data_IF_471972679184
#
_entry.id   IF_471972679184
#
_cell.length_a   1.000
_cell.length_b   1.000
_cell.length_c   1.000
_cell.angle_alpha   90.00
_cell.angle_beta   90.00
_cell.angle_gamma   90.00
#
_symmetry.space_group_name_H-M   'P 1'
#
loop_
_entity.id
_entity.type
_entity.pdbx_description
1 polymer ?
#
# COMPACT_ATOMS: atom_id res chain seq x y z
N UNK A 1 -0.55 -43.22 32.27
CA UNK A 1 -1.55 -42.49 33.26
C UNK A 1 -3.05 -42.75 32.36
N UNK A 2 -4.18 -43.06 33.02
CA UNK A 2 -5.59 -43.00 32.38
C UNK A 2 -5.89 -42.05 31.51
N UNK A 3 -6.41 -41.82 30.21
CA UNK A 3 -6.56 -40.51 29.60
C UNK A 3 -8.08 -40.62 30.01
N UNK A 4 -9.13 -41.78 30.02
CA UNK A 4 -10.10 -42.19 30.39
C UNK A 4 -10.88 -41.60 31.56
N UNK A 5 -10.03 -41.40 32.84
CA UNK A 5 -10.57 -41.53 33.98
C UNK A 5 -10.61 -39.72 34.27
N UNK A 6 -10.11 -39.08 33.93
CA UNK A 6 -10.66 -37.16 34.08
C UNK A 6 -11.84 -36.86 33.44
N UNK A 7 -12.20 -37.54 32.08
CA UNK A 7 -13.07 -37.04 31.78
C UNK A 7 -14.72 -37.15 32.35
N UNK A 8 -15.02 -38.37 32.99
CA UNK A 8 -16.40 -38.69 33.36
C UNK A 8 -17.37 -37.99 34.24
N UNK A 9 -16.30 -37.17 35.00
CA UNK A 9 -17.27 -36.04 35.71
C UNK A 9 -17.90 -34.80 35.05
N UNK A 10 -16.70 -34.24 33.92
CA UNK A 10 -17.04 -33.02 33.61
C UNK A 10 -17.93 -33.13 32.72
N UNK A 11 -18.02 -34.64 31.68
CA UNK A 11 -19.18 -34.83 30.56
C UNK A 11 -20.53 -34.75 31.17
N UNK A 12 -20.56 -35.32 32.37
CA UNK A 12 -21.94 -35.34 33.08
C UNK A 12 -22.43 -34.53 33.51
N UNK A 13 -22.10 -33.41 33.81
CA UNK A 13 -21.94 -32.01 33.95
C UNK A 13 -22.51 -31.22 32.80
N UNK A 14 -22.11 -31.39 31.44
CA UNK A 14 -22.40 -30.73 30.32
C UNK A 14 -24.17 -30.96 29.43
N UNK A 15 -24.06 -32.51 29.90
CA UNK A 15 -25.25 -32.85 28.65
C UNK A 15 -26.66 -32.16 29.54
N UNK A 16 -26.17 -31.42 30.49
CA UNK A 16 -27.47 -31.15 30.94
C UNK A 16 -27.77 -29.19 31.13
N UNK A 17 -26.66 -28.26 30.85
CA UNK A 17 -26.84 -26.99 31.21
C UNK A 17 -25.77 -26.42 30.06
N UNK A 18 -26.33 -25.17 29.71
CA UNK A 18 -25.59 -24.38 28.45
C UNK A 18 -24.11 -23.82 29.02
N UNK A 19 -23.39 -23.89 28.22
CA UNK A 19 -21.44 -23.41 28.35
C UNK A 19 -22.10 -22.37 29.06
N UNK A 20 -22.64 -21.14 28.98
CA UNK A 20 -22.42 -20.00 30.17
C UNK A 20 -23.27 -20.40 30.83
N UNK A 21 -23.99 -21.18 31.31
CA UNK A 21 -24.43 -21.21 32.51
C UNK A 21 -23.67 -21.92 33.54
N UNK A 22 -22.68 -22.57 33.33
CA UNK A 22 -21.68 -23.68 33.58
C UNK A 22 -20.34 -22.45 34.29
N UNK A 23 -20.26 -21.15 33.33
CA UNK A 23 -19.46 -19.73 33.65
C UNK A 23 -20.20 -18.69 35.10
N UNK A 24 -21.53 -18.58 34.29
CA UNK A 24 -21.91 -17.72 35.68
C UNK A 24 -22.95 -17.70 36.61
N UNK A 25 -23.20 -19.28 36.88
CA UNK A 25 -24.37 -20.17 37.77
C UNK A 25 -23.68 -19.46 38.86
N UNK A 26 -23.74 -19.47 40.16
CA UNK A 26 -23.22 -19.23 41.11
C UNK A 26 -23.39 -20.90 42.01
N UNK A 27 -24.60 -21.56 41.59
CA UNK A 27 -24.35 -22.86 41.88
C UNK A 27 -23.61 -24.02 40.98
N UNK A 28 -23.15 -23.73 40.23
CA UNK A 28 -21.98 -24.39 39.34
C UNK A 28 -21.31 -25.55 40.62
N UNK A 29 -20.98 -27.07 40.61
CA UNK A 29 -20.52 -27.38 41.59
C UNK A 29 -19.09 -27.20 41.50
N UNK A 30 -18.51 -26.75 42.48
CA UNK A 30 -17.22 -26.41 42.71
C UNK A 30 -16.42 -27.38 42.26
N UNK A 31 -16.67 -28.52 42.18
CA UNK A 31 -15.72 -29.52 41.69
C UNK A 31 -15.44 -29.40 40.00
N UNK A 32 -16.09 -28.53 39.40
CA UNK A 32 -16.48 -28.72 37.37
C UNK A 32 -15.46 -27.70 37.42
N UNK A 33 -15.83 -26.28 37.86
CA UNK A 33 -15.24 -24.93 37.96
C UNK A 33 -13.76 -25.47 38.10
N UNK A 34 -13.18 -26.07 39.37
CA UNK A 34 -11.90 -26.14 40.26
C UNK A 34 -11.48 -26.97 39.03
N UNK A 35 -11.99 -27.64 38.21
CA UNK A 35 -11.35 -29.25 36.92
C UNK A 35 -11.11 -28.71 36.28
N UNK A 36 -11.83 -27.19 35.26
CA UNK A 36 -11.64 -26.78 34.39
C UNK A 36 -10.52 -25.64 34.68
N UNK A 37 -10.88 -24.95 35.53
CA UNK A 37 -9.29 -23.92 35.88
C UNK A 37 -7.74 -24.65 36.18
N UNK A 38 -7.79 -26.25 36.55
CA UNK A 38 -6.70 -26.96 36.24
C UNK A 38 -6.27 -27.30 35.27
N UNK A 39 -7.40 -27.15 34.30
CA UNK A 39 -6.65 -27.41 32.57
C UNK A 39 -5.88 -26.56 32.19
N UNK A 40 -4.86 -26.81 31.51
CA UNK A 40 -4.03 -26.36 30.87
C UNK A 40 -4.47 -25.79 29.41
N UNK A 41 -3.77 -24.35 29.03
CA UNK A 41 -4.86 -23.92 27.94
C UNK A 41 -4.88 -24.31 26.90
N UNK A 42 -3.91 -25.59 26.11
CA UNK A 42 -4.14 -26.54 25.18
C UNK A 42 -5.57 -27.27 25.12
N UNK A 43 -5.56 -27.97 26.85
CA UNK A 43 -7.05 -28.90 27.28
C UNK A 43 -8.07 -28.33 27.24
N UNK A 44 -8.15 -27.48 28.00
CA UNK A 44 -9.46 -26.53 27.95
C UNK A 44 -9.67 -26.14 26.34
N UNK A 45 -8.98 -26.10 25.39
CA UNK A 45 -9.36 -25.68 24.02
C UNK A 45 -9.74 -27.11 23.38
N UNK A 46 -8.92 -27.97 23.51
CA UNK A 46 -9.39 -29.50 22.64
C UNK A 46 -10.60 -30.07 23.47
N UNK A 47 -10.63 -29.89 24.25
CA UNK A 47 -12.50 -29.75 25.17
C UNK A 47 -13.50 -29.32 24.82
N UNK A 48 -13.11 -27.66 24.20
CA UNK A 48 -14.07 -27.05 23.77
C UNK A 48 -14.68 -26.93 22.52
N UNK A 49 -13.49 -27.62 21.72
CA UNK A 49 -13.84 -28.03 19.93
C UNK A 49 -14.08 -29.38 20.25
N UNK A 50 -14.25 -30.23 20.83
CA UNK A 50 -14.31 -31.91 20.89
C UNK A 50 -16.28 -31.30 21.61
N UNK A 51 -16.88 -30.47 22.12
CA UNK A 51 -17.83 -30.69 22.88
C UNK A 51 -18.78 -29.48 21.87
N UNK A 52 -17.92 -28.88 21.00
CA UNK A 52 -18.93 -28.58 19.48
C UNK A 52 -19.39 -27.02 20.68
N UNK A 53 -18.48 -26.34 21.31
CA UNK A 53 -18.51 -25.28 22.02
C UNK A 53 -17.60 -23.82 20.90
N UNK A 54 -16.29 -24.59 20.22
CA UNK A 54 -16.24 -23.96 19.39
C UNK A 54 -15.62 -24.52 18.28
N UNK A 55 -16.44 -24.05 17.21
CA UNK A 55 -16.27 -24.80 15.63
C UNK A 55 -14.51 -25.02 14.87
N UNK A 56 -14.69 -25.73 13.96
CA UNK A 56 -13.46 -25.69 13.22
C UNK A 56 -13.04 -24.92 12.88
N UNK A 57 -13.91 -23.60 12.59
CA UNK A 57 -13.35 -22.15 12.54
C UNK A 57 -12.43 -21.38 13.77
N UNK A 58 -12.33 -22.21 14.55
CA UNK A 58 -11.52 -21.92 15.93
C UNK A 58 -10.23 -21.27 15.86
N UNK A 59 -9.58 -21.35 14.90
CA UNK A 59 -8.67 -20.48 14.09
C UNK A 59 -8.80 -19.40 14.17
N UNK A 60 -10.00 -19.26 13.77
CA UNK A 60 -10.15 -17.90 13.33
C UNK A 60 -10.40 -16.74 14.72
N UNK A 61 -10.99 -17.31 16.29
CA UNK A 61 -10.93 -17.08 17.16
C UNK A 61 -9.77 -16.89 17.73
N UNK A 62 -8.68 -17.49 17.55
CA UNK A 62 -7.73 -17.46 18.37
C UNK A 62 -6.54 -15.90 17.62
N UNK A 63 -7.22 -15.33 17.09
CA UNK A 63 -6.96 -14.13 16.71
C UNK A 63 -7.21 -13.21 17.50
N UNK A 64 -8.17 -13.41 18.47
CA UNK A 64 -8.81 -12.31 19.13
C UNK A 64 -7.88 -12.36 20.83
N UNK A 65 -7.13 -13.35 20.95
CA UNK A 65 -6.78 -14.01 22.40
C UNK A 65 -5.46 -13.71 22.63
N UNK A 66 -4.57 -13.56 21.63
CA UNK A 66 -2.98 -13.19 21.19
C UNK A 66 -2.55 -11.80 21.03
N UNK A 67 -1.61 -11.63 22.68
CA UNK A 67 -0.93 -10.10 22.04
C UNK A 67 -0.02 -10.29 20.72
N UNK A 68 -0.29 -9.66 19.95
CA UNK A 68 0.33 -9.70 18.50
C UNK A 68 -0.57 -9.95 17.09
N UNK A 69 -1.58 -10.23 17.60
CA UNK A 69 -2.80 -10.81 16.78
C UNK A 69 -3.29 -9.40 15.38
N UNK A 70 -4.11 -9.91 14.46
CA UNK A 70 -4.74 -9.20 13.97
C UNK A 70 -5.68 -8.42 14.22
N UNK A 71 -5.98 -7.23 13.88
CA UNK A 71 -7.61 -6.92 14.73
C UNK A 71 -8.44 -7.97 13.39
N UNK A 72 -10.10 -8.42 13.37
CA UNK A 72 -10.68 -8.61 12.23
C UNK A 72 -10.77 -7.78 11.07
N UNK A 73 -10.75 -6.92 11.04
CA UNK A 73 -10.93 -5.96 9.95
C UNK A 73 -9.70 -5.94 9.14
N UNK A 74 -8.31 -6.12 9.93
CA UNK A 74 -6.88 -6.69 9.17
C UNK A 74 -6.53 -8.09 8.80
N UNK A 75 -7.36 -8.83 9.77
CA UNK A 75 -7.60 -10.65 8.96
C UNK A 75 -8.59 -10.84 7.74
N UNK A 76 -9.51 -9.78 7.42
CA UNK A 76 -10.00 -9.53 6.65
C UNK A 76 -10.05 -8.97 5.49
N UNK A 77 -8.76 -7.61 5.45
CA UNK A 77 -8.25 -7.23 4.55
C UNK A 77 -7.00 -8.31 3.97
N UNK A 78 -6.24 -9.06 4.79
CA UNK A 78 -5.33 -9.93 4.14
C UNK A 78 -5.41 -11.16 3.51
N UNK A 79 -7.76 -11.92 3.64
CA UNK A 79 -8.03 -12.31 3.49
C UNK A 79 -8.30 -11.72 2.23
N UNK A 80 -9.37 -10.79 1.92
CA UNK A 80 -9.50 -10.35 0.34
C UNK A 80 -8.44 -9.92 -0.29
N UNK A 81 -6.98 -9.69 -0.26
CA UNK A 81 -5.93 -9.36 -0.73
C UNK A 81 -5.56 -10.53 -1.52
N UNK A 82 -5.66 -12.09 -0.18
CA UNK A 82 -4.77 -13.17 -0.97
C UNK A 82 -5.89 -14.11 -1.63
N UNK A 83 -7.16 -13.55 -2.30
CA UNK A 83 -8.45 -14.17 -2.65
C UNK A 83 -8.69 -13.02 -3.79
N UNK A 84 -8.29 -11.87 -3.97
CA UNK A 84 -8.26 -10.84 -4.89
C UNK A 84 -9.59 -10.32 -5.25
N UNK A 85 -10.77 -10.00 -3.92
CA UNK A 85 -11.43 -9.69 -3.56
C UNK A 85 -11.61 -8.52 -3.22
N UNK A 86 -12.46 -7.33 -4.21
CA UNK A 86 -12.38 -5.84 -3.79
C UNK A 86 -13.36 -5.87 -2.73
N UNK A 87 -13.51 -5.31 -1.73
CA UNK A 87 -14.78 -4.88 -1.16
C UNK A 87 -14.12 -3.37 0.47
N UNK A 88 -15.39 -3.35 1.18
CA UNK A 88 -14.88 -1.98 2.10
C UNK A 88 -13.66 -2.30 3.22
N UNK A 89 -13.11 -3.90 2.84
CA UNK A 89 -12.36 -4.53 3.96
C UNK A 89 -10.64 -3.89 3.54
N UNK A 90 -10.56 -3.08 1.57
CA UNK A 90 -9.66 -2.26 1.31
C UNK A 90 -9.22 -1.03 1.99
N UNK A 91 -10.35 -0.63 2.67
CA UNK A 91 -10.46 1.07 3.05
C UNK A 91 -9.49 1.40 4.04
N UNK A 92 -9.57 0.86 5.21
CA UNK A 92 -8.54 1.14 6.93
C UNK A 92 -7.91 -0.19 7.12
N UNK A 93 -6.90 0.33 7.87
CA UNK A 93 -6.00 -0.49 8.37
C UNK A 93 -5.79 -0.34 10.05
N UNK A 94 -6.49 -1.03 10.73
CA UNK A 94 -5.53 -1.13 12.11
C UNK A 94 -4.52 -0.79 12.74
N UNK A 95 -3.57 -2.07 11.64
CA UNK A 95 -2.24 -2.22 12.06
C UNK A 95 -1.53 -2.08 10.85
N UNK A 96 -1.04 -1.06 10.30
CA UNK A 96 -0.21 -1.51 8.71
C UNK A 96 0.86 -2.31 9.14
N UNK A 97 1.55 -1.85 10.43
CA UNK A 97 2.42 -2.32 10.35
C UNK A 97 2.73 -4.03 10.14
N UNK A 98 1.97 -4.77 11.54
CA UNK A 98 1.30 -6.44 11.15
C UNK A 98 0.91 -6.44 9.89
N UNK A 99 0.46 -5.79 9.37
CA UNK A 99 -0.58 -5.97 7.94
C UNK A 99 0.45 -6.29 7.19
N UNK A 100 1.58 -5.52 6.52
CA UNK A 100 2.88 -5.62 5.99
C UNK A 100 3.37 -6.45 5.96
N UNK A 101 3.86 -6.47 7.09
CA UNK A 101 4.67 -8.02 7.21
C UNK A 101 4.39 -9.55 7.12
N UNK A 102 2.95 -9.28 6.65
CA UNK A 102 2.53 -10.63 5.97
C UNK A 102 2.14 -10.65 4.80
N UNK A 103 2.19 -9.87 3.86
CA UNK A 103 1.60 -9.15 2.58
C UNK A 103 3.20 -10.02 2.10
N UNK A 104 3.63 -10.81 1.29
CA UNK A 104 4.36 -11.45 0.46
C UNK A 104 4.61 -10.72 -0.67
N UNK A 105 5.52 -10.54 -1.48
CA UNK A 105 5.45 -9.87 -2.97
C UNK A 105 4.03 -10.84 -4.27
N UNK A 106 4.32 -12.09 -3.58
CA UNK A 106 3.63 -12.85 -4.23
C UNK A 106 1.89 -12.61 -4.12
N UNK A 107 1.62 -11.95 -3.15
CA UNK A 107 0.49 -11.30 -2.81
C UNK A 107 0.14 -10.00 -3.17
N UNK A 108 1.18 -9.41 -3.81
CA UNK A 108 0.82 -8.02 -4.73
C UNK A 108 0.64 -8.09 -6.03
N UNK A 109 -0.53 -9.06 -6.41
CA UNK A 109 -1.13 -9.70 -8.02
C UNK A 109 -2.03 -9.05 -8.43
N UNK A 110 -3.61 -8.32 -7.23
CA UNK A 110 -4.60 -7.75 -7.80
C UNK A 110 -5.18 -6.46 -7.22
N UNK A 111 -5.64 -5.75 -7.55
CA UNK A 111 -6.31 -4.41 -6.46
C UNK A 111 -6.82 -4.45 -5.58
N UNK A 112 -6.97 -5.54 -5.09
CA UNK A 112 -7.54 -5.44 -3.54
C UNK A 112 -6.41 -5.05 -2.74
N UNK A 113 -5.23 -5.22 -3.15
CA UNK A 113 -3.85 -4.87 -2.41
C UNK A 113 -3.80 -3.12 -2.29
N UNK A 114 -4.85 -2.56 -3.10
CA UNK A 114 -4.54 -0.73 -2.94
C UNK A 114 -5.09 -0.52 -1.90
N UNK A 115 -4.47 0.00 -1.04
CA UNK A 115 -4.40 0.66 0.73
C UNK A 115 -3.21 1.92 0.87
N UNK A 116 -3.92 3.26 1.07
CA UNK A 116 -3.06 4.16 1.09
C UNK A 116 -1.90 3.93 2.38
N UNK A 117 -2.42 3.77 3.19
CA UNK A 117 -1.72 3.50 5.05
C UNK A 117 -0.67 2.74 4.54
N UNK A 118 -0.68 1.02 3.75
CA UNK A 118 -0.39 0.39 3.57
C UNK A 118 1.20 1.05 2.28
N UNK A 119 0.61 1.73 1.59
CA UNK A 119 1.75 2.03 0.51
C UNK A 119 2.30 3.28 1.00
N UNK A 120 1.69 4.47 2.15
CA UNK A 120 2.63 5.46 3.09
C UNK A 120 3.43 4.07 3.82
N UNK A 121 3.21 3.64 4.19
CA UNK A 121 4.28 2.71 5.30
C UNK A 121 5.27 2.31 4.28
N UNK A 122 5.07 1.42 3.04
CA UNK A 122 6.09 0.84 2.43
C UNK A 122 6.83 2.07 2.02
N UNK A 123 6.57 3.09 1.14
CA UNK A 123 7.52 4.11 1.08
C UNK A 123 8.40 4.59 2.59
N UNK A 124 7.88 4.81 3.62
CA UNK A 124 8.63 5.00 5.05
C UNK A 124 9.50 4.00 5.28
N UNK A 125 9.24 2.74 5.04
CA UNK A 125 9.88 1.71 5.21
C UNK A 125 10.97 1.42 4.06
N UNK A 126 11.24 2.46 3.14
CA UNK A 126 12.05 1.85 1.94
C UNK A 126 11.91 0.22 1.61
N UNK A 127 10.76 -0.26 1.07
CA UNK A 127 10.40 -1.82 0.79
C UNK A 127 9.83 -1.62 -1.07
N UNK A 128 11.07 -0.97 -1.46
CA UNK A 128 10.89 -0.62 -2.87
C UNK A 128 10.79 -2.16 -3.57
N UNK A 129 10.55 -2.87 -3.24
CA UNK A 129 10.23 -4.25 -3.75
C UNK A 129 8.87 -4.30 -4.20
N UNK A 130 7.83 -4.31 -2.92
CA UNK A 130 6.18 -3.67 -2.84
C UNK A 130 6.03 -2.39 -3.32
N UNK A 131 7.30 -1.68 -3.26
CA UNK A 131 6.46 -0.53 -3.85
C UNK A 131 6.27 -0.49 -6.12
N UNK A 132 7.42 -1.14 -6.26
CA UNK A 132 7.42 -1.53 -7.98
C UNK A 132 6.31 -2.34 -8.17
N UNK A 133 6.07 -3.24 -7.59
CA UNK A 133 5.08 -4.68 -7.60
C UNK A 133 3.93 -3.81 -7.38
N UNK A 134 3.01 -3.00 -6.28
CA UNK A 134 1.75 -2.66 -6.58
C UNK A 134 1.96 -1.33 -7.64
N UNK A 135 3.06 -0.47 -7.80
CA UNK A 135 3.32 -0.14 -9.38
C UNK A 135 2.40 -0.44 -10.59
N UNK A 136 2.98 -1.91 -10.35
CA UNK A 136 2.74 -2.33 -11.65
C UNK A 136 1.11 -2.82 -11.36
N UNK A 137 1.24 -3.37 -10.16
CA UNK A 137 -0.39 -3.74 -10.52
C UNK A 137 -1.21 -2.44 -10.78
N UNK A 138 -1.21 -1.25 -10.07
CA UNK A 138 -2.25 0.07 -10.71
C UNK A 138 -1.90 0.38 -12.27
N UNK A 139 -0.74 -0.19 -12.91
CA UNK A 139 -0.92 0.25 -14.11
C UNK A 139 -1.00 -0.59 -14.98
N UNK A 140 -1.49 -2.00 -14.59
CA UNK A 140 -2.18 -3.11 -15.53
C UNK A 140 -2.87 -2.97 -16.01
N UNK A 141 -4.06 -2.50 -15.27
CA UNK A 141 -5.42 -1.86 -15.75
C UNK A 141 -5.64 -0.17 -16.20
N UNK A 142 -5.96 0.07 -17.06
CA UNK A 142 -6.10 1.82 -17.60
C UNK A 142 -6.94 2.67 -16.50
N UNK A 143 -8.05 1.86 -15.72
CA UNK A 143 -8.93 1.92 -14.82
C UNK A 143 -8.59 2.73 -13.50
N UNK A 144 -7.20 1.63 -13.40
CA UNK A 144 -6.86 1.78 -11.69
C UNK A 144 -6.07 3.13 -11.69
N UNK A 145 -5.50 3.21 -12.90
CA UNK A 145 -4.37 4.30 -12.88
C UNK A 145 -5.09 5.79 -12.08
N UNK A 146 -6.13 5.90 -12.02
CA UNK A 146 -7.01 7.03 -11.54
C UNK A 146 -6.30 7.02 -9.40
N UNK A 147 -6.08 5.42 -9.24
CA UNK A 147 -5.73 5.65 -7.63
C UNK A 147 -4.33 5.81 -7.59
N UNK A 148 -3.15 5.77 -8.90
CA UNK A 148 -2.06 6.29 -8.40
C UNK A 148 -2.00 8.32 -8.04
N UNK A 149 -3.16 8.55 -9.65
CA UNK A 149 -3.39 9.90 -9.45
C UNK A 149 -3.26 10.76 -8.25
N UNK A 150 -4.31 10.24 -7.14
CA UNK A 150 -5.14 10.52 -6.29
C UNK A 150 -4.07 10.15 -4.92
N UNK A 151 -3.69 9.27 -5.26
CA UNK A 151 -2.28 8.95 -4.30
C UNK A 151 -1.56 9.97 -4.07
N UNK A 152 -0.64 10.47 -5.25
CA UNK A 152 0.21 11.63 -5.26
C UNK A 152 -0.80 12.95 -4.96
N UNK A 153 -2.30 13.18 -5.43
CA UNK A 153 -3.12 14.34 -4.62
C UNK A 153 -3.03 14.25 -3.64
N UNK A 154 -3.09 13.31 -2.46
CA UNK A 154 -3.25 12.73 -1.46
C UNK A 154 -1.52 13.58 -0.55
N UNK A 155 -1.04 13.04 -1.13
CA UNK A 155 0.74 13.06 -0.70
C UNK A 155 1.26 14.75 -1.05
N UNK A 156 0.26 15.33 -2.18
CA UNK A 156 0.88 17.15 -2.45
C UNK A 156 -0.05 17.72 -1.66
N UNK A 157 -1.18 17.46 -1.00
CA UNK A 157 -2.11 17.92 -0.17
C UNK A 157 -1.58 18.13 1.33
N UNK A 158 -0.50 16.75 1.52
CA UNK A 158 0.41 17.00 2.67
C UNK A 158 2.15 17.51 2.54
N UNK A 159 2.30 18.06 1.74
CA UNK A 159 3.29 18.65 0.73
C UNK A 159 4.30 17.33 0.92
N UNK A 160 3.96 16.42 0.96
CA UNK A 160 4.98 15.07 1.15
C UNK A 160 5.45 14.90 -0.25
N UNK A 161 6.30 16.01 -0.85
CA UNK A 161 7.04 15.92 -1.99
C UNK A 161 7.98 14.95 -2.10
N UNK A 162 8.93 14.47 -1.08
CA UNK A 162 9.99 13.20 -0.82
C UNK A 162 9.28 12.23 -1.82
N UNK A 163 7.77 11.65 -0.80
CA UNK A 163 7.53 10.66 -1.11
C UNK A 163 6.85 10.45 -2.56
N UNK A 164 6.66 11.50 -3.43
CA UNK A 164 6.46 11.35 -4.31
C UNK A 164 7.80 11.21 -5.44
N UNK A 165 8.34 12.12 -5.24
CA UNK A 165 9.26 11.60 -5.25
C UNK A 165 10.25 10.19 -5.87
N UNK A 166 9.37 9.44 -4.53
CA UNK A 166 10.39 8.52 -4.18
C UNK A 166 9.44 7.27 -5.06
N UNK A 167 7.83 7.38 -4.99
CA UNK A 167 7.07 6.32 -5.66
C UNK A 167 7.36 6.76 -7.28
N UNK A 168 7.87 8.06 -7.66
CA UNK A 168 8.09 8.22 -9.09
C UNK A 168 9.41 7.38 -9.51
N UNK A 169 9.98 7.43 -8.98
CA UNK A 169 11.47 6.65 -9.26
C UNK A 169 11.03 5.58 -9.58
N UNK A 170 10.92 4.92 -8.53
CA UNK A 170 10.78 3.18 -7.99
C UNK A 170 9.28 3.34 -8.87
N UNK A 171 8.29 3.67 -9.73
CA UNK A 171 7.50 3.66 -10.67
C UNK A 171 8.28 3.35 -11.93
N UNK A 172 8.79 1.97 -12.44
CA UNK A 172 9.53 1.06 -13.25
C UNK A 172 8.77 1.84 -14.83
N UNK A 173 9.00 3.05 -15.26
CA UNK A 173 8.59 3.90 -16.58
C UNK A 173 9.77 3.47 -17.59
N UNK A 174 10.09 2.32 -17.71
CA UNK A 174 11.39 1.93 -18.51
C UNK A 174 10.40 2.06 -20.12
N UNK A 175 10.58 3.83 -20.60
CA UNK A 175 10.48 3.73 -22.14
C UNK A 175 8.82 4.12 -22.40
N UNK A 176 7.70 4.63 -22.54
CA UNK A 176 6.59 4.80 -22.70
C UNK A 176 5.47 5.38 -21.44
N UNK A 177 5.92 5.96 -20.60
CA UNK A 177 4.57 6.90 -19.59
C UNK A 177 4.56 8.12 -20.63
N UNK A 178 3.50 7.93 -21.49
CA UNK A 178 3.15 8.90 -22.04
C UNK A 178 1.84 9.10 -21.47
N UNK A 179 2.33 10.69 -20.74
CA UNK A 179 1.73 11.08 -19.76
C UNK A 179 -0.36 10.96 -20.61
N UNK A 180 -0.60 11.11 -21.64
CA UNK A 180 -1.46 11.14 -22.11
C UNK A 180 -2.22 10.08 -22.23
N UNK A 181 -1.60 8.84 -22.60
CA UNK A 181 -2.15 7.40 -22.40
C UNK A 181 -2.83 6.74 -21.50
N UNK A 182 -1.65 7.52 -20.11
CA UNK A 182 -2.69 7.12 -18.67
C UNK A 182 -3.15 7.72 -17.90
N UNK A 183 -3.76 9.11 -18.34
CA UNK A 183 -4.65 9.66 -17.75
C UNK A 183 -6.06 9.28 -18.48
N UNK A 184 -6.98 9.09 -17.62
CA UNK A 184 -8.48 9.34 -18.08
C UNK A 184 -9.09 10.67 -18.45
N UNK A 185 -9.10 10.74 -19.85
CA UNK A 185 -9.70 12.01 -20.32
C UNK A 185 -10.93 12.60 -19.56
N UNK A 186 -11.60 12.10 -18.40
CA UNK A 186 -12.63 12.96 -17.61
C UNK A 186 -12.28 13.52 -16.27
N UNK A 187 -10.59 13.48 -16.15
CA UNK A 187 -10.06 13.85 -14.82
C UNK A 187 -8.75 15.50 -14.98
N UNK A 188 -9.34 16.04 -15.62
CA UNK A 188 -8.41 17.38 -15.83
C UNK A 188 -7.62 17.96 -14.72
N UNK A 189 -8.39 17.92 -13.79
CA UNK A 189 -7.85 18.51 -12.42
C UNK A 189 -6.93 17.65 -12.10
N UNK A 190 -6.90 16.37 -11.66
CA UNK A 190 -6.69 15.36 -11.22
C UNK A 190 -5.19 15.26 -11.80
N UNK A 191 -4.60 15.35 -13.34
CA UNK A 191 -3.84 15.71 -14.49
C UNK A 191 -3.01 16.72 -13.96
N UNK A 192 -3.82 18.13 -13.57
CA UNK A 192 -2.54 19.12 -13.57
C UNK A 192 -2.38 18.88 -11.91
N UNK A 193 -3.02 18.47 -11.05
CA UNK A 193 -2.79 17.85 -9.39
C UNK A 193 -0.89 17.48 -9.78
N UNK A 194 -0.98 16.43 -10.54
CA UNK A 194 -0.48 15.27 -10.77
C UNK A 194 1.19 16.00 -11.27
N UNK A 195 0.98 16.62 -12.31
CA UNK A 195 2.08 17.52 -13.42
C UNK A 195 2.48 18.25 -12.16
N UNK A 196 1.85 18.98 -11.55
CA UNK A 196 2.48 20.23 -10.64
C UNK A 196 3.32 19.62 -9.64
N UNK A 197 2.77 18.11 -9.32
CA UNK A 197 3.36 17.43 -8.07
C UNK A 197 4.69 16.57 -8.39
N UNK A 198 5.05 16.48 -9.99
CA UNK A 198 5.98 16.48 -10.00
C UNK A 198 6.99 16.73 -10.31
N UNK A 199 6.76 18.31 -10.89
CA UNK A 199 7.74 19.63 -10.55
C UNK A 199 8.15 19.39 -8.81
N UNK A 200 6.94 20.14 -8.36
CA UNK A 200 7.74 20.13 -7.02
C UNK A 200 8.48 19.28 -5.92
N UNK A 201 8.08 17.77 -6.72
CA UNK A 201 8.91 16.50 -6.06
C UNK A 201 10.61 16.74 -6.72
N UNK A 202 11.24 17.54 -7.61
CA UNK A 202 12.07 17.47 -8.33
C UNK A 202 13.22 17.65 -7.33
N UNK A 203 13.03 18.61 -6.18
CA UNK A 203 14.23 18.49 -5.34
C UNK A 203 14.50 17.45 -4.37
N UNK A 204 13.51 16.39 -4.16
CA UNK A 204 13.83 15.36 -3.47
C UNK A 204 14.73 14.13 -4.51
N UNK A 205 15.08 14.49 -5.58
CA UNK A 205 15.19 13.19 -6.10
C UNK A 205 17.32 12.91 -5.81
N UNK A 206 16.98 12.02 -5.27
CA UNK A 206 18.41 11.95 -4.37
C UNK A 206 19.40 11.21 -5.93
N UNK A 207 20.73 11.30 -5.43
CA UNK A 207 21.82 11.63 -6.51
C UNK A 207 22.10 10.06 -6.70
N UNK A 208 21.20 8.91 -6.37
CA UNK A 208 20.98 7.63 -7.48
C UNK A 208 19.90 7.65 -8.13
N UNK A 209 19.79 8.32 -9.17
CA UNK A 209 18.46 8.46 -9.90
C UNK A 209 18.90 7.05 -10.82
N UNK A 210 17.78 6.69 -11.76
CA UNK A 210 17.18 6.11 -12.20
C UNK A 210 16.69 7.03 -13.85
N UNK A 211 17.12 6.99 -14.87
CA UNK A 211 16.68 7.84 -15.83
C UNK A 211 15.68 8.12 -16.36
N UNK A 212 14.80 7.40 -15.24
CA UNK A 212 13.33 7.32 -15.43
C UNK A 212 12.55 8.31 -15.00
N UNK A 213 13.19 9.02 -13.59
CA UNK A 213 12.25 10.22 -13.33
C UNK A 213 12.73 11.95 -13.98
N UNK A 214 13.84 11.50 -14.42
CA UNK A 214 14.36 12.98 -14.70
C UNK A 214 13.49 12.92 -16.26
N UNK A 215 13.54 11.82 -16.78
CA UNK A 215 12.68 11.70 -18.25
C UNK A 215 11.11 12.29 -18.15
N UNK A 216 10.63 11.46 -17.13
CA UNK A 216 9.10 11.83 -16.88
C UNK A 216 9.57 13.85 -16.31
N UNK A 217 10.25 13.81 -15.64
CA UNK A 217 10.30 15.51 -15.24
C UNK A 217 9.85 16.36 -16.48
N UNK A 218 10.48 15.62 -17.29
CA UNK A 218 10.73 16.80 -18.51
C UNK A 218 9.52 16.53 -19.52
N UNK A 219 9.30 15.39 -19.74
CA UNK A 219 7.67 15.48 -20.59
C UNK A 219 6.93 15.84 -20.09
N UNK A 220 6.84 16.39 -18.23
CA UNK A 220 6.01 16.93 -17.63
C UNK A 220 6.04 18.10 -18.16
N UNK A 221 6.89 18.81 -17.88
CA UNK A 221 7.70 20.34 -18.19
C UNK A 221 7.46 20.32 -19.74
N UNK A 222 7.30 19.95 -20.38
CA UNK A 222 7.23 20.30 -22.09
C UNK A 222 6.14 20.13 -22.08
N UNK A 223 4.77 19.54 -21.78
CA UNK A 223 3.55 19.00 -21.34
C UNK A 223 2.40 20.41 -20.76
N UNK A 224 3.79 21.33 -19.85
CA UNK A 224 2.93 22.22 -19.50
C UNK A 224 3.07 23.27 -19.87
N UNK A 225 4.19 23.37 -20.45
CA UNK A 225 4.70 24.37 -21.90
C UNK A 225 3.78 24.67 -23.13
N UNK A 226 3.61 23.71 -23.47
CA UNK A 226 2.80 23.53 -24.51
C UNK A 226 1.14 23.64 -24.51
N UNK A 227 0.70 23.31 -22.96
CA UNK A 227 -0.78 22.88 -22.71
C UNK A 227 -1.03 24.19 -21.72
N UNK A 228 -0.10 24.28 -20.61
CA UNK A 228 -0.56 24.82 -19.69
C UNK A 228 0.46 26.04 -18.80
N UNK A 229 1.03 26.92 -20.11
CA UNK A 229 2.06 27.61 -19.27
C UNK A 229 1.56 28.59 -18.06
N UNK A 230 1.11 29.05 -18.05
CA UNK A 230 0.88 29.74 -16.74
C UNK A 230 0.61 28.75 -15.66
N UNK A 231 0.39 27.85 -15.20
CA UNK A 231 0.85 26.66 -14.60
C UNK A 231 2.20 26.53 -14.36
N UNK A 232 3.09 26.72 -15.35
CA UNK A 232 4.05 26.28 -15.42
C UNK A 232 5.17 27.25 -14.87
N UNK A 233 4.99 28.88 -14.69
CA UNK A 233 5.43 29.68 -14.05
C UNK A 233 5.18 30.16 -12.87
N UNK A 234 4.14 29.49 -12.36
CA UNK A 234 3.49 29.39 -10.96
C UNK A 234 4.56 28.57 -10.05
N UNK A 235 4.96 27.30 -10.38
CA UNK A 235 5.17 26.03 -9.78
C UNK A 235 6.67 25.64 -9.77
N UNK A 236 7.61 26.05 -10.54
CA UNK A 236 9.17 26.20 -11.09
C UNK A 236 9.23 27.84 -10.76
N UNK A 237 10.63 27.64 -9.98
CA UNK A 237 11.49 28.71 -10.29
C UNK A 237 12.60 28.58 -11.64
N UNK A 238 12.89 29.44 -11.86
CA UNK A 238 13.55 30.02 -12.94
C UNK A 238 14.91 29.07 -12.81
N UNK A 239 15.49 29.25 -11.49
CA UNK A 239 17.19 28.99 -11.21
C UNK A 239 16.47 27.15 -10.81
N UNK A 240 15.65 26.88 -10.49
CA UNK A 240 15.30 25.65 -10.46
C UNK A 240 14.97 24.69 -11.52
N UNK A 241 14.43 25.52 -12.45
CA UNK A 241 14.50 25.05 -13.79
C UNK A 241 15.77 24.95 -14.57
N UNK A 242 16.57 26.04 -14.38
CA UNK A 242 17.68 25.85 -15.03
C UNK A 242 18.61 24.79 -14.69
N UNK A 243 18.55 24.23 -13.24
CA UNK A 243 19.39 23.87 -12.52
C UNK A 243 18.64 22.01 -12.92
N UNK A 244 17.80 21.86 -13.64
CA UNK A 244 16.93 20.86 -14.03
C UNK A 244 17.53 20.29 -15.37
N UNK A 245 17.38 21.51 -16.66
CA UNK A 245 17.99 21.56 -17.02
C UNK A 245 19.61 21.13 -17.16
N UNK A 246 19.96 21.73 -16.68
CA UNK A 246 21.69 21.13 -16.35
C UNK A 246 21.72 19.67 -15.86
N UNK A 247 21.06 18.98 -15.28
CA UNK A 247 21.00 17.78 -15.05
C UNK A 247 20.94 17.06 -15.88
N UNK A 248 19.62 16.96 -16.36
CA UNK A 248 19.55 16.31 -17.60
C UNK A 248 20.58 16.50 -19.04
N UNK A 249 21.07 17.73 -18.97
CA UNK A 249 21.99 17.45 -19.93
C UNK A 249 23.43 16.53 -19.36
N UNK A 250 23.76 16.65 -18.15
CA UNK A 250 24.94 15.46 -17.57
C UNK A 250 24.50 14.33 -17.71
N UNK A 251 22.80 13.52 -17.57
CA UNK A 251 22.45 12.53 -17.99
C UNK A 251 22.51 12.04 -19.52
N UNK A 252 22.11 13.13 -20.15
CA UNK A 252 22.14 13.23 -21.80
C UNK A 252 22.73 13.03 -22.97
N UNK A 253 24.46 13.27 -21.65
CA UNK A 253 25.36 13.06 -22.71
C UNK A 253 26.09 11.79 -21.86
N UNK A 254 25.44 11.21 -21.46
CA UNK A 254 26.04 9.39 -20.97
C UNK A 254 25.70 8.48 -22.47
N UNK A 255 26.73 8.43 -22.73
CA UNK A 255 26.67 7.13 -24.11
C UNK A 255 25.55 6.44 -23.77
N UNK A 256 25.81 5.97 -22.58
CA UNK A 256 25.06 4.50 -22.26
C UNK A 256 23.60 4.89 -22.03
N UNK A 257 23.32 5.71 -21.93
CA UNK A 257 21.57 6.33 -21.60
C UNK A 257 20.54 6.92 -22.79
N UNK A 258 21.61 7.20 -24.02
CA UNK A 258 21.38 7.44 -25.03
C UNK A 258 20.19 6.90 -25.89
N UNK A 259 18.41 7.89 -25.83
CA UNK A 259 17.68 8.03 -26.74
C UNK A 259 17.79 8.80 -27.76
N UNK A 260 18.07 8.46 -28.76
CA UNK A 260 18.22 9.49 -29.53
C UNK A 260 16.91 10.77 -29.55
N UNK A 261 16.06 10.64 -28.99
CA UNK A 261 14.66 11.22 -28.86
C UNK A 261 14.83 12.10 -28.25
N UNK A 262 16.31 12.17 -26.81
CA UNK A 262 16.33 13.72 -25.84
C UNK A 262 16.76 14.59 -26.65
N UNK A 263 17.26 14.80 -27.33
CA UNK A 263 17.95 16.15 -28.38
C UNK A 263 17.24 16.89 -28.45
N UNK A 264 15.94 16.19 -29.42
CA UNK A 264 14.99 17.07 -29.65
C UNK A 264 14.13 17.93 -28.46
N UNK A 265 13.48 17.50 -27.34
CA UNK A 265 12.96 17.74 -26.18
C UNK A 265 14.04 18.60 -25.84
N UNK A 266 15.41 18.65 -25.91
CA UNK A 266 16.27 19.95 -24.93
C UNK A 266 16.00 21.02 -25.96
N UNK A 267 16.10 20.99 -26.98
CA UNK A 267 16.51 22.06 -27.97
C UNK A 267 15.08 22.97 -27.99
N UNK A 268 14.13 22.27 -27.39
CA UNK A 268 12.64 23.03 -27.86
C UNK A 268 12.52 23.27 -26.00
N UNK A 269 12.67 22.99 -24.85
CA UNK A 269 12.90 23.55 -23.79
C UNK A 269 13.60 24.82 -23.78
N UNK A 270 15.05 24.65 -24.47
CA UNK A 270 15.76 25.78 -24.38
C UNK A 270 15.52 27.06 -25.06
N UNK A 271 14.61 26.47 -26.54
CA UNK A 271 13.81 27.44 -27.06
C UNK A 271 13.20 28.53 -26.21
N UNK A 272 12.03 27.51 -25.17
CA UNK A 272 10.74 28.07 -25.00
C UNK A 272 11.53 28.88 -23.23
N UNK A 273 12.51 29.10 -22.87
CA UNK A 273 13.24 29.45 -21.97
C UNK A 273 13.23 30.72 -21.86
N UNK A 274 13.07 31.43 -23.62
CA UNK A 274 12.70 32.83 -23.83
C UNK A 274 11.31 33.00 -23.41
N UNK A 275 10.38 32.35 -23.15
CA UNK A 275 9.01 32.79 -22.34
C UNK A 275 8.04 32.92 -21.34
N UNK A 276 9.91 32.09 -20.50
CA UNK A 276 9.56 32.12 -19.03
C UNK A 276 10.32 33.59 -18.40
N UNK A 277 9.89 34.86 -19.45
CA UNK A 277 10.23 36.04 -18.40
C UNK A 277 9.02 36.62 -18.32
#
# INVERSE_FOLDING_TARGET
MNFMGKWGGVSAALEGNEFYEILENKNTDANIKSSLLKLSKNELLFFLVKHEYLDENYRDYLTFFYEGSLSQADAEYLRAVRNGIIGKECLELTNTKKVSKRILLKDINHISILNYDLIYFWILTNDVEKIRRIIKVIFEVKENNIYYFRLIEKMSADQKWKYIAYVINNGNYSKGFILEEKFCEDEPVLKLNYLISTIKSWQYIDNDFSSNHIFHLIETLEYLEENEPEQLIKVISREDYDTLLEKYEEYSSNPEIRAEDFTEVLQELKFNKIKIL
#
